data_IF_881155772758
#
_entry.id   IF_881155772758
#
_cell.length_a   1.000
_cell.length_b   1.000
_cell.length_c   1.000
_cell.angle_alpha   90.00
_cell.angle_beta   90.00
_cell.angle_gamma   90.00
#
_symmetry.space_group_name_H-M   'P 1'
#
loop_
_entity.id
_entity.type
_entity.pdbx_description
1 polymer ?
#
# COMPACT_ATOMS: atom_id res chain seq x y z
N UNK A 1 16.72 12.95 -9.26
CA UNK A 1 15.56 12.54 -9.58
C UNK A 1 14.58 13.04 -8.85
N UNK A 2 13.15 13.14 -9.69
CA UNK A 2 11.49 13.45 -8.53
C UNK A 2 11.57 12.34 -7.71
N UNK A 3 11.18 13.10 -6.49
CA UNK A 3 11.10 11.74 -5.77
C UNK A 3 9.78 10.76 -5.70
N UNK A 4 8.42 11.38 -6.32
CA UNK A 4 7.47 10.52 -6.83
C UNK A 4 8.12 9.63 -8.08
N UNK A 5 8.98 9.72 -8.98
CA UNK A 5 9.65 9.17 -9.86
C UNK A 5 10.25 7.74 -9.32
N UNK A 6 10.94 7.93 -8.22
CA UNK A 6 11.85 7.33 -7.45
C UNK A 6 11.10 6.27 -6.34
N UNK A 7 10.23 6.62 -5.78
CA UNK A 7 8.78 6.17 -5.30
C UNK A 7 8.35 4.82 -6.34
N UNK A 8 8.07 5.34 -7.54
CA UNK A 8 7.50 4.02 -8.37
C UNK A 8 8.48 3.01 -8.70
N UNK A 9 9.85 3.66 -8.54
CA UNK A 9 11.06 2.80 -9.04
C UNK A 9 10.89 1.56 -8.11
N UNK A 10 11.15 1.89 -6.82
CA UNK A 10 11.19 1.41 -5.45
C UNK A 10 9.97 0.26 -5.50
N UNK A 11 8.89 1.07 -5.57
CA UNK A 11 7.25 -0.15 -5.75
C UNK A 11 7.77 -0.88 -7.02
N UNK A 12 8.46 -0.89 -8.25
CA UNK A 12 8.59 -1.55 -9.26
C UNK A 12 9.46 -2.82 -8.52
N UNK A 13 10.45 -2.25 -8.34
CA UNK A 13 11.51 -3.14 -7.47
C UNK A 13 10.85 -4.01 -6.54
N UNK A 14 9.84 -3.83 -6.18
CA UNK A 14 9.93 -4.49 -4.83
C UNK A 14 8.76 -5.67 -5.06
N UNK A 15 7.95 -5.04 -6.37
CA UNK A 15 7.20 -5.79 -6.70
C UNK A 15 7.98 -7.41 -7.40
N UNK A 16 8.72 -7.05 -7.44
CA UNK A 16 9.69 -8.03 -8.10
C UNK A 16 10.83 -8.51 -7.65
N UNK A 17 11.37 -8.18 -6.72
CA UNK A 17 12.10 -8.96 -6.03
C UNK A 17 12.47 -8.67 -4.75
N UNK A 18 11.36 -8.14 -4.02
CA UNK A 18 11.18 -8.51 -2.57
C UNK A 18 11.35 -9.95 -1.73
N UNK A 19 11.86 -10.30 -0.91
CA UNK A 19 13.08 -9.23 0.06
C UNK A 19 14.43 -8.99 -0.78
N UNK A 20 14.71 -7.76 -0.09
CA UNK A 20 16.23 -7.57 -0.84
C UNK A 20 17.26 -8.43 -0.46
N UNK A 21 18.28 -9.06 -1.32
CA UNK A 21 19.31 -10.23 -1.07
C UNK A 21 18.70 -11.82 -1.22
N UNK A 22 17.22 -11.89 -1.23
CA UNK A 22 16.26 -12.59 -1.54
C UNK A 22 17.10 -13.82 -2.36
N UNK A 23 17.25 -14.92 -2.87
CA UNK A 23 17.00 -16.03 -3.98
C UNK A 23 15.55 -16.13 -4.39
N UNK A 24 15.47 -15.86 -5.27
CA UNK A 24 13.66 -16.16 -5.07
C UNK A 24 13.47 -17.54 -5.95
N UNK A 25 14.21 -18.02 -5.75
CA UNK A 25 14.16 -19.70 -6.12
C UNK A 25 14.15 -20.57 -4.86
N UNK A 26 14.01 -20.13 -3.59
CA UNK A 26 14.71 -20.80 -2.77
C UNK A 26 12.88 -20.34 -1.58
N UNK A 27 12.37 -19.69 -2.01
CA UNK A 27 11.46 -19.13 -1.19
C UNK A 27 9.93 -19.04 -2.24
N UNK A 28 9.80 -19.86 -3.22
CA UNK A 28 9.04 -20.02 -4.23
C UNK A 28 7.69 -19.68 -4.11
N UNK A 29 7.29 -19.17 -2.74
CA UNK A 29 5.34 -19.81 -2.67
C UNK A 29 5.16 -17.92 -1.77
N UNK A 30 6.17 -17.48 -1.45
CA UNK A 30 5.96 -16.38 -1.32
C UNK A 30 5.74 -15.04 -1.90
N UNK A 31 5.18 -14.31 -1.81
CA UNK A 31 4.61 -13.31 -2.91
C UNK A 31 4.36 -11.59 -1.92
N UNK A 32 5.15 -10.67 -2.67
CA UNK A 32 4.44 -8.93 -2.45
C UNK A 32 3.49 -8.56 -2.58
N UNK A 33 2.58 -7.85 -2.30
CA UNK A 33 1.80 -7.22 -2.96
C UNK A 33 2.07 -5.79 -1.88
N UNK A 34 2.58 -5.22 -3.40
CA UNK A 34 2.92 -3.51 -3.28
C UNK A 34 2.25 -2.40 -3.36
N UNK A 35 1.82 -1.73 -2.46
CA UNK A 35 1.24 -0.38 -2.45
C UNK A 35 1.74 0.63 -2.15
N UNK A 36 1.69 1.44 -2.62
CA UNK A 36 1.76 3.32 -2.26
C UNK A 36 0.90 4.08 -1.46
N UNK A 37 1.61 5.03 -0.68
CA UNK A 37 1.18 6.48 0.17
C UNK A 37 -0.20 5.43 1.17
N UNK A 38 0.16 4.67 2.24
CA UNK A 38 -0.63 3.76 2.74
C UNK A 38 -0.21 3.87 3.97
N UNK A 39 -0.57 3.46 4.56
CA UNK A 39 -0.87 3.67 6.97
C UNK A 39 -2.07 3.88 7.35
N UNK A 40 -1.40 4.70 8.59
CA UNK A 40 -2.66 5.12 9.71
C UNK A 40 -3.07 6.61 8.96
N UNK A 41 -4.32 7.01 9.87
CA UNK A 41 -4.58 8.58 9.52
C UNK A 41 -3.62 9.97 9.86
N UNK A 42 -2.61 9.37 10.92
CA UNK A 42 -1.38 10.37 11.75
C UNK A 42 0.00 10.11 10.39
N UNK A 43 0.12 8.67 9.73
CA UNK A 43 1.52 8.10 9.63
C UNK A 43 1.17 7.55 8.42
N UNK A 44 1.21 8.30 6.86
CA UNK A 44 1.31 7.84 5.95
C UNK A 44 3.00 7.10 5.49
N UNK A 45 2.80 6.08 4.91
CA UNK A 45 4.01 5.71 4.37
C UNK A 45 4.36 5.65 2.59
N UNK A 46 5.27 5.87 2.10
CA UNK A 46 5.65 5.76 0.40
C UNK A 46 5.28 4.61 -0.02
N UNK A 47 5.82 3.89 0.63
CA UNK A 47 6.03 2.37 -0.39
C UNK A 47 5.10 1.30 0.63
N UNK A 48 4.66 0.46 0.63
CA UNK A 48 4.30 -0.70 1.62
C UNK A 48 4.63 -1.77 1.00
N UNK A 49 4.86 -2.70 1.23
CA UNK A 49 5.02 -4.31 0.69
C UNK A 49 4.43 -5.18 2.11
N UNK A 50 3.43 -6.17 1.73
CA UNK A 50 2.48 -6.52 2.21
C UNK A 50 2.90 -8.31 1.43
N UNK A 51 3.67 -9.10 2.86
CA UNK A 51 4.13 -10.37 2.63
C UNK A 51 2.99 -11.41 2.86
N UNK A 52 3.24 -12.52 1.92
CA UNK A 52 2.27 -13.32 2.23
C UNK A 52 2.41 -14.44 1.08
N UNK A 53 1.57 -15.04 0.98
CA UNK A 53 2.10 -16.85 0.29
C UNK A 53 1.11 -16.58 -0.59
N UNK A 54 1.02 -17.32 -2.14
CA UNK A 54 0.24 -17.19 -3.23
C UNK A 54 -1.14 -18.12 -2.63
N UNK A 55 -0.77 -18.90 -2.21
CA UNK A 55 -1.99 -20.11 -1.28
C UNK A 55 -3.06 -18.96 -0.62
N UNK A 56 -2.15 -18.21 0.20
CA UNK A 56 -3.06 -16.94 1.21
C UNK A 56 -3.59 -16.31 0.18
N UNK A 57 -3.34 -15.80 -0.88
CA UNK A 57 -3.74 -14.94 -1.75
C UNK A 57 -5.28 -15.56 -2.36
N UNK A 58 -4.70 -16.60 -2.83
CA UNK A 58 -5.96 -17.20 -3.64
C UNK A 58 -6.91 -18.12 -2.98
N UNK A 59 -6.75 -18.00 -1.46
CA UNK A 59 -8.05 -17.81 -0.60
C UNK A 59 -8.67 -16.69 -0.18
N UNK A 60 -8.23 -15.36 0.05
CA UNK A 60 -8.47 -13.81 -0.23
C UNK A 60 -8.90 -13.67 -1.39
N UNK A 61 -8.72 -14.40 -3.06
CA UNK A 61 -9.31 -13.95 -3.85
C UNK A 61 -11.00 -13.90 -4.50
N UNK A 62 -11.56 -15.43 -3.57
CA UNK A 62 -13.24 -14.75 -3.44
C UNK A 62 -13.93 -14.15 -2.76
N UNK A 63 -12.76 -13.45 -1.92
CA UNK A 63 -13.67 -12.11 -1.36
C UNK A 63 -13.55 -10.94 -2.20
N UNK A 64 -13.29 -11.06 -3.54
CA UNK A 64 -13.57 -9.84 -4.78
C UNK A 64 -12.18 -9.00 -4.44
N UNK A 65 -11.99 -8.35 -6.07
CA UNK A 65 -10.94 -7.45 -6.13
C UNK A 65 -10.64 -6.16 -4.78
N UNK A 66 -12.03 -5.92 -4.57
CA UNK A 66 -12.16 -4.41 -3.55
C UNK A 66 -11.94 -4.94 -2.18
N UNK A 67 -11.65 -3.74 -1.14
CA UNK A 67 -10.83 -4.05 0.16
C UNK A 67 -12.50 -4.75 0.44
N UNK A 68 -12.10 -5.16 1.72
CA UNK A 68 -13.04 -5.25 2.59
C UNK A 68 -12.54 -4.03 3.66
N UNK A 69 -13.71 -3.03 4.40
CA UNK A 69 -13.80 -2.04 4.86
C UNK A 69 -13.96 -2.59 6.47
N UNK A 70 -13.67 -2.17 7.43
CA UNK A 70 -14.35 -2.16 8.76
C UNK A 70 -15.43 -3.87 9.31
N UNK A 71 -16.03 -2.99 8.35
CA UNK A 71 -17.59 -3.47 8.74
C UNK A 71 -17.73 -5.21 7.94
N UNK A 72 -17.21 -4.89 6.58
CA UNK A 72 -16.99 -6.22 6.03
C UNK A 72 -15.69 -7.16 6.48
N UNK A 73 -14.87 -6.52 6.78
CA UNK A 73 -14.07 -7.50 7.34
C UNK A 73 -14.73 -8.25 8.90
N UNK A 74 -15.45 -7.23 9.61
CA UNK A 74 -16.63 -7.83 11.14
C UNK A 74 -17.70 -8.91 10.56
N UNK A 75 -17.65 -8.87 9.24
CA UNK A 75 -18.88 -10.27 8.67
C UNK A 75 -17.80 -11.26 8.30
N UNK A 76 -16.95 -10.95 7.53
CA UNK A 76 -15.58 -12.04 6.39
C UNK A 76 -14.99 -12.90 7.51
N UNK A 77 -14.61 -11.52 8.54
CA UNK A 77 -13.67 -13.38 9.29
C UNK A 77 -14.85 -13.86 10.79
N UNK A 78 -15.76 -13.74 10.70
CA UNK A 78 -16.94 -14.00 12.21
C UNK A 78 -18.15 -14.34 11.54
N UNK A 79 -18.38 -14.46 10.61
CA UNK A 79 -19.26 -15.33 9.71
C UNK A 79 -19.78 -17.13 10.18
N UNK A 80 -20.88 -17.22 10.38
CA UNK A 80 -20.88 -18.72 11.00
C UNK A 80 -20.59 -20.02 9.76
N UNK A 81 -20.31 -20.91 9.57
CA UNK A 81 -20.13 -22.14 8.96
C UNK A 81 -21.33 -22.85 8.71
N UNK A 82 -22.42 -22.47 9.77
CA UNK A 82 -23.57 -23.13 9.44
C UNK A 82 -24.97 -21.71 9.97
N UNK A 83 -26.22 -22.11 9.44
CA UNK A 83 -27.50 -20.93 9.34
C UNK A 83 -27.01 -20.18 10.89
N UNK A 84 -27.23 -18.95 11.25
CA UNK A 84 -27.24 -18.97 12.55
C UNK A 84 -27.73 -17.27 12.66
N UNK A 85 -28.63 -16.74 13.58
CA UNK A 85 -29.06 -15.03 13.39
C UNK A 85 -27.89 -14.17 13.72
N UNK A 86 -27.79 -13.14 12.30
CA UNK A 86 -26.76 -12.61 12.55
C UNK A 86 -26.25 -11.98 13.84
N UNK A 87 -26.76 -11.44 14.97
CA UNK A 87 -26.62 -10.90 16.41
C UNK A 87 -26.14 -12.02 17.15
N UNK A 88 -26.41 -12.81 16.92
CA UNK A 88 -26.03 -14.44 18.09
C UNK A 88 -24.71 -14.51 17.45
N UNK A 89 -24.49 -14.92 16.17
CA UNK A 89 -23.35 -15.29 15.83
C UNK A 89 -22.35 -14.25 15.13
N UNK A 90 -22.36 -13.27 15.65
CA UNK A 90 -21.12 -11.87 15.46
C UNK A 90 -21.24 -11.88 16.67
N UNK A 91 -19.58 -11.22 16.78
CA UNK A 91 -18.84 -10.20 18.06
C UNK A 91 -19.97 -8.99 18.23
N UNK A 92 -19.88 -8.83 19.39
CA UNK A 92 -20.84 -7.60 19.33
C UNK A 92 -19.34 -6.05 18.82
N UNK A 93 -19.98 -5.21 18.09
CA UNK A 93 -19.21 -4.56 16.89
C UNK A 93 -18.82 -3.60 17.74
N UNK A 94 -19.34 -3.05 18.54
CA UNK A 94 -19.25 -2.03 19.45
C UNK A 94 -19.62 -0.40 18.97
N UNK A 95 -20.54 -0.57 18.08
CA UNK A 95 -21.21 0.44 17.26
C UNK A 95 -22.44 -0.23 16.62
N UNK A 96 -23.82 0.81 16.31
CA UNK A 96 -25.14 0.49 16.02
C UNK A 96 -24.92 -1.05 14.58
N UNK A 97 -25.70 -1.73 15.34
CA UNK A 97 -26.26 -2.97 14.39
C UNK A 97 -27.03 -2.93 13.46
N UNK A 98 -27.13 -2.06 13.09
CA UNK A 98 -27.94 -1.48 11.41
C UNK A 98 -26.57 -1.47 10.69
N UNK A 99 -25.67 -0.97 11.11
CA UNK A 99 -24.29 -0.91 10.43
C UNK A 99 -23.95 -2.25 9.65
N UNK A 100 -23.67 -3.35 10.89
CA UNK A 100 -23.89 -4.78 10.88
C UNK A 100 -24.20 -5.18 9.91
N UNK A 101 -26.18 -5.33 9.92
CA UNK A 101 -26.48 -5.58 8.96
C UNK A 101 -26.84 -5.25 7.58
N UNK A 102 -26.29 -4.04 7.02
CA UNK A 102 -25.86 -3.39 6.00
C UNK A 102 -24.38 -3.77 5.68
N UNK A 103 -23.71 -4.04 6.32
CA UNK A 103 -22.52 -5.20 5.69
C UNK A 103 -22.49 -6.86 5.44
N UNK A 104 -23.82 -7.00 6.40
CA UNK A 104 -24.17 -8.36 5.55
C UNK A 104 -24.83 -8.66 4.42
N UNK A 105 -25.66 -7.70 4.14
CA UNK A 105 -26.14 -7.75 2.80
C UNK A 105 -25.23 -7.12 2.16
N UNK A 106 -24.05 -6.41 1.87
CA UNK A 106 -23.04 -6.29 0.43
C UNK A 106 -22.08 -7.33 0.59
N UNK A 107 -21.92 -8.06 2.03
CA UNK A 107 -21.31 -9.08 1.88
C UNK A 107 -21.55 -10.74 1.00
N UNK A 108 -22.99 -10.36 1.16
CA UNK A 108 -23.92 -11.50 0.43
C UNK A 108 -23.90 -10.88 -1.01
N UNK A 109 -23.91 -9.54 -1.49
CA UNK A 109 -24.16 -9.56 -2.67
C UNK A 109 -22.68 -9.52 -3.66
N UNK A 110 -21.62 -9.19 -2.54
CA UNK A 110 -19.95 -9.52 -3.13
C UNK A 110 -19.80 -11.56 -3.12
N UNK A 111 -20.85 -12.13 -2.70
CA UNK A 111 -20.91 -13.88 -2.53
C UNK A 111 -20.31 -14.48 -1.94
N UNK A 112 -19.68 -13.77 -0.69
CA UNK A 112 -18.89 -14.49 0.36
C UNK A 112 -19.58 -15.55 1.51
N UNK A 113 -20.64 -14.68 1.88
CA UNK A 113 -21.86 -15.35 2.90
C UNK A 113 -22.88 -15.17 1.81
N UNK A 114 -23.90 -15.84 2.22
CA UNK A 114 -25.12 -16.41 2.36
C UNK A 114 -26.18 -16.23 2.94
N UNK A 115 -26.96 -15.37 3.12
CA UNK A 115 -28.36 -14.80 3.63
C UNK A 115 -29.54 -15.54 3.25
N UNK A 116 -30.56 -15.26 4.67
CA UNK A 116 -32.09 -15.84 4.28
C UNK A 116 -32.54 -15.22 5.74
N UNK A 117 -33.95 -14.60 5.26
CA UNK A 117 -35.22 -13.96 5.99
C UNK A 117 -35.78 -15.63 7.10
N UNK A 118 -35.91 -15.72 8.11
CA UNK A 118 -36.53 -16.96 8.98
C UNK A 118 -37.23 -15.75 9.87
N UNK A 119 -38.92 -15.79 9.87
CA UNK A 119 -39.47 -14.53 10.56
C UNK A 119 -39.01 -12.92 10.33
N UNK A 120 -38.97 -12.72 11.40
CA UNK A 120 -38.37 -11.12 11.26
C UNK A 120 -36.57 -11.27 11.82
N UNK A 121 -35.92 -12.30 11.50
CA UNK A 121 -34.66 -12.46 11.64
C UNK A 121 -33.96 -12.64 10.52
N UNK A 122 -32.65 -12.14 10.00
CA UNK A 122 -31.92 -12.53 8.93
C UNK A 122 -30.63 -13.30 9.21
N UNK A 123 -31.08 -14.78 8.93
CA UNK A 123 -29.80 -15.57 9.41
C UNK A 123 -28.68 -15.49 8.11
N UNK A 124 -27.15 -15.63 8.43
CA UNK A 124 -26.24 -15.58 7.84
C UNK A 124 -25.61 -16.85 7.93
N UNK A 125 -24.81 -17.50 6.87
CA UNK A 125 -23.75 -18.42 6.33
C UNK A 125 -22.34 -17.92 5.60
N UNK A 126 -20.96 -18.47 6.31
CA UNK A 126 -20.03 -18.05 5.43
C UNK A 126 -20.34 -19.08 4.01
N UNK A 127 -19.70 -18.77 3.25
CA UNK A 127 -19.29 -19.56 1.97
C UNK A 127 -17.82 -19.89 1.61
N UNK A 128 -17.06 -19.00 1.85
CA UNK A 128 -15.59 -18.82 2.62
C UNK A 128 -15.28 -18.70 3.90
N UNK A 129 -14.17 -19.16 4.42
CA UNK A 129 -12.85 -19.09 5.55
C UNK A 129 -12.94 -17.40 5.01
N UNK A 130 -12.60 -16.59 6.08
CA UNK A 130 -11.37 -16.00 5.93
C UNK A 130 -9.76 -16.13 6.64
N UNK A 131 -9.16 -15.98 5.23
CA UNK A 131 -8.01 -15.90 5.46
C UNK A 131 -7.29 -15.04 6.24
N UNK A 132 -5.88 -15.48 6.97
CA UNK A 132 -4.60 -14.92 7.36
C UNK A 132 -3.53 -14.64 6.63
N UNK A 133 -4.14 -14.12 5.51
CA UNK A 133 -2.92 -13.54 4.78
C UNK A 133 -2.07 -12.75 4.38
N UNK A 134 -2.56 -11.39 5.51
CA UNK A 134 -0.81 -10.65 5.71
C UNK A 134 -0.08 -11.36 6.64
N UNK A 135 1.07 -11.68 6.57
CA UNK A 135 2.11 -11.96 6.93
C UNK A 135 2.74 -11.45 7.68
N UNK A 136 3.87 -10.24 7.24
CA UNK A 136 4.25 -9.15 7.16
C UNK A 136 3.77 -7.96 6.89
N UNK A 137 4.38 -6.65 7.39
CA UNK A 137 3.52 -5.70 6.76
C UNK A 137 5.02 -4.89 6.94
N UNK A 138 5.69 -4.28 5.44
CA UNK A 138 7.17 -3.68 5.64
C UNK A 138 6.51 -2.39 4.99
N UNK A 139 7.41 -1.11 6.01
CA UNK A 139 7.08 0.29 5.37
C UNK A 139 8.43 0.56 4.72
N UNK A 140 8.59 1.26 3.99
CA UNK A 140 9.39 2.40 2.67
C UNK A 140 9.42 3.36 2.91
N UNK A 141 9.95 3.78 3.37
CA UNK A 141 10.12 5.40 3.06
C UNK A 141 11.13 5.97 2.23
N UNK A 142 10.98 6.87 1.04
CA UNK A 142 11.64 6.86 -0.25
C UNK A 142 12.36 8.41 0.24
N UNK A 143 13.79 8.74 -0.10
CA UNK A 143 14.52 9.61 -0.32
C UNK A 143 15.75 9.69 -1.30
N UNK A 144 15.31 10.06 -2.33
CA UNK A 144 16.17 9.58 -3.84
C UNK A 144 17.57 10.24 -3.47
N UNK A 145 17.70 11.66 -2.67
CA UNK A 145 18.96 12.71 -2.39
C UNK A 145 18.67 12.68 -0.76
N UNK A 146 19.61 11.64 -0.23
CA UNK A 146 19.74 11.54 1.08
C UNK A 146 20.72 11.85 1.61
N UNK A 147 21.09 13.17 2.21
CA UNK A 147 21.83 13.47 2.95
C UNK A 147 21.80 14.11 4.01
N UNK A 148 23.12 14.61 5.37
CA UNK A 148 22.56 14.61 6.62
C UNK A 148 21.58 15.26 7.02
N UNK A 149 21.40 16.40 6.13
CA UNK A 149 20.13 17.40 6.48
C UNK A 149 18.85 16.29 6.04
N UNK A 150 18.56 15.65 5.13
CA UNK A 150 17.72 14.99 4.49
C UNK A 150 17.29 13.91 6.12
N UNK A 151 18.32 13.15 5.97
CA UNK A 151 18.55 11.85 7.11
C UNK A 151 17.98 12.56 9.26
N UNK A 152 18.53 14.14 9.27
CA UNK A 152 18.10 14.31 10.23
C UNK A 152 16.32 14.79 10.68
N UNK A 153 16.35 15.50 9.46
CA UNK A 153 14.63 15.79 9.26
C UNK A 153 13.77 14.28 9.24
N UNK A 154 13.97 13.41 8.95
CA UNK A 154 13.70 12.32 8.71
C UNK A 154 13.70 11.09 9.83
N UNK A 155 14.70 11.80 10.92
CA UNK A 155 14.60 10.84 12.06
C UNK A 155 13.46 10.54 13.13
N UNK A 156 13.09 11.43 12.90
CA UNK A 156 11.58 11.72 14.29
C UNK A 156 10.61 10.97 13.63
N UNK A 157 10.06 11.01 11.97
CA UNK A 157 9.74 10.02 11.56
C UNK A 157 9.43 8.53 11.65
N UNK A 158 10.94 8.40 11.36
CA UNK A 158 11.65 6.65 11.67
C UNK A 158 11.52 6.35 12.29
N UNK A 159 12.06 7.14 13.93
CA UNK A 159 11.58 6.94 15.03
C UNK A 159 10.08 6.88 15.23
N UNK A 160 9.08 7.25 14.73
CA UNK A 160 7.68 6.69 15.08
C UNK A 160 7.16 5.68 14.74
N UNK A 161 7.65 5.32 13.54
CA UNK A 161 7.24 4.62 13.40
C UNK A 161 8.13 2.82 14.17
N UNK A 162 9.43 2.86 13.83
CA UNK A 162 9.61 2.13 15.28
C UNK A 162 9.16 1.74 16.33
N UNK A 163 8.51 3.01 17.28
CA UNK A 163 8.17 3.01 18.56
C UNK A 163 6.95 2.39 18.15
N UNK A 164 6.25 3.00 17.14
CA UNK A 164 4.87 2.31 16.77
C UNK A 164 4.69 0.78 16.43
N UNK A 165 5.72 -0.12 16.28
CA UNK A 165 6.48 -1.02 15.75
C UNK A 165 4.82 -1.67 14.95
N UNK A 166 4.26 -0.93 14.18
CA UNK A 166 2.93 -1.17 13.07
C UNK A 166 3.51 -2.25 12.24
N UNK A 167 4.60 -1.72 11.63
CA UNK A 167 5.31 -2.63 10.51
C UNK A 167 6.05 -3.52 11.02
N UNK A 168 6.51 -4.74 10.51
CA UNK A 168 7.56 -5.57 10.76
C UNK A 168 9.33 -5.41 10.74
N UNK A 169 8.77 -4.00 10.21
CA UNK A 169 10.46 -4.03 9.16
C UNK A 169 10.23 -2.30 8.99
N UNK A 170 10.71 -1.44 8.94
CA UNK A 170 11.02 -0.14 8.42
C UNK A 170 12.31 0.02 7.67
N UNK A 171 12.58 0.60 6.51
CA UNK A 171 13.52 0.81 5.68
C UNK A 171 13.53 2.29 4.85
N UNK A 172 14.55 2.36 4.52
CA UNK A 172 14.71 4.40 4.48
C UNK A 172 15.29 3.79 2.62
N UNK A 173 14.54 3.73 2.03
CA UNK A 173 15.15 3.47 0.19
C UNK A 173 16.04 4.81 -0.05
N UNK A 174 17.09 5.12 -0.51
CA UNK A 174 17.88 6.44 -1.22
C UNK A 174 17.96 5.48 -2.67
N UNK A 175 18.41 6.65 -3.23
CA UNK A 175 19.13 6.54 -4.97
C UNK A 175 21.00 5.97 -4.73
N UNK A 176 21.38 4.65 -5.32
CA UNK A 176 22.42 4.43 -5.20
C UNK A 176 23.48 5.49 -5.88
N UNK A 177 24.23 6.71 -5.17
CA UNK A 177 25.42 7.39 -5.49
C UNK A 177 26.73 6.37 -5.51
N UNK A 178 27.41 6.08 -6.23
CA UNK A 178 28.62 5.40 -6.70
C UNK A 178 29.45 5.56 -5.77
N UNK A 179 29.25 6.14 -4.45
CA UNK A 179 29.68 6.16 -2.89
C UNK A 179 28.86 5.41 -2.14
N UNK A 180 29.62 4.64 -0.66
CA UNK A 180 29.35 4.10 -0.05
C UNK A 180 28.53 5.19 0.93
N UNK A 181 27.29 4.77 1.73
CA UNK A 181 26.44 5.87 2.29
C UNK A 181 27.06 6.22 3.15
N UNK A 182 27.31 7.43 3.27
CA UNK A 182 28.09 7.83 4.75
C UNK A 182 28.19 7.65 5.85
N UNK A 183 28.55 7.23 6.84
CA UNK A 183 28.60 7.09 8.05
C UNK A 183 27.80 7.88 8.82
N UNK A 184 28.18 9.10 8.55
CA UNK A 184 27.29 10.55 9.15
C UNK A 184 25.99 10.40 8.60
N UNK A 185 25.70 9.68 8.02
CA UNK A 185 23.78 9.66 7.68
C UNK A 185 23.45 9.16 8.04
N UNK A 186 24.37 7.82 9.29
CA UNK A 186 23.73 6.40 9.51
C UNK A 186 23.29 6.78 11.38
N UNK A 187 24.01 8.14 11.52
CA UNK A 187 23.69 8.46 13.04
C UNK A 187 22.75 9.18 13.14
N UNK A 188 21.82 9.78 12.22
CA UNK A 188 21.19 10.48 12.32
C UNK A 188 19.62 9.17 12.53
N UNK A 189 19.74 8.32 11.71
CA UNK A 189 18.88 7.06 11.33
C UNK A 189 19.04 5.98 12.73
N UNK A 190 17.57 5.73 12.90
CA UNK A 190 17.12 5.15 14.37
C UNK A 190 18.40 3.22 13.85
N UNK A 191 18.42 2.68 14.35
CA UNK A 191 19.55 1.43 14.26
C UNK A 191 18.40 0.64 13.82
N UNK A 192 17.34 0.34 14.04
CA UNK A 192 16.30 -0.61 13.79
C UNK A 192 15.54 -0.36 12.22
N UNK A 193 16.03 0.75 11.70
CA UNK A 193 15.83 1.31 10.10
C UNK A 193 17.25 0.40 9.12
N UNK A 194 16.26 -0.38 8.44
CA UNK A 194 16.92 -0.57 7.19
C UNK A 194 17.42 0.43 6.04
N UNK A 195 18.54 -0.03 5.67
CA UNK A 195 18.81 0.87 3.78
C UNK A 195 19.03 0.26 2.73
N UNK A 196 18.13 0.60 2.19
CA UNK A 196 18.03 0.24 0.65
C UNK A 196 18.88 0.98 0.16
N UNK A 197 19.83 1.14 -0.91
CA UNK A 197 20.19 1.35 -2.41
C UNK A 197 19.59 1.39 -3.29
N UNK A 198 19.05 1.95 -4.18
CA UNK A 198 18.28 1.55 -5.03
C UNK A 198 19.16 2.31 -6.52
N UNK A 199 19.46 1.25 -7.16
CA UNK A 199 19.95 1.74 -8.89
C UNK A 199 19.51 1.50 -9.68
N UNK A 200 19.34 2.46 -10.97
CA UNK A 200 18.66 1.98 -12.25
C UNK A 200 20.01 0.67 -12.99
N UNK A 201 19.14 -0.56 -13.47
CA UNK A 201 20.20 -1.17 -14.55
C UNK A 201 19.61 -1.04 -16.01
N UNK A 202 20.22 -1.91 -16.87
CA UNK A 202 19.78 -1.90 -18.50
C UNK A 202 18.93 -2.50 -18.17
N UNK A 203 18.22 -3.53 -17.08
CA UNK A 203 16.94 -4.55 -17.18
C UNK A 203 16.21 -3.82 -16.15
N UNK A 204 15.95 -2.75 -15.62
CA UNK A 204 15.30 -2.34 -15.03
C UNK A 204 16.21 -1.90 -13.22
N UNK A 205 15.37 -2.37 -12.21
CA UNK A 205 15.68 -1.32 -11.37
C UNK A 205 16.58 -2.70 -9.84
N UNK A 206 17.59 -2.42 -9.47
CA UNK A 206 18.32 -3.43 -8.37
C UNK A 206 18.43 -2.48 -7.03
N UNK A 207 18.10 -3.23 -5.73
CA UNK A 207 18.30 -2.64 -4.42
C UNK A 207 19.60 -3.52 -3.80
N UNK A 208 20.56 -3.08 -3.29
CA UNK A 208 21.10 -3.58 -2.56
C UNK A 208 21.45 -3.11 -1.43
N UNK A 209 21.45 -3.84 0.01
CA UNK A 209 21.49 -3.63 1.34
C UNK A 209 22.34 -2.97 1.74
N UNK A 210 22.33 -1.84 2.32
CA UNK A 210 23.14 -0.92 2.84
C UNK A 210 23.56 -1.45 4.16
N UNK A 211 22.10 -1.89 5.17
CA UNK A 211 22.18 -1.64 6.47
C UNK A 211 21.08 -2.87 6.51
N UNK A 212 20.64 -3.63 7.34
CA UNK A 212 19.54 -5.08 7.67
C UNK A 212 18.71 -3.94 8.78
N UNK A 213 17.75 -3.75 8.27
CA UNK A 213 16.69 -3.76 9.85
C UNK A 213 16.32 -4.68 10.85
N UNK A 214 16.01 -3.51 12.04
CA UNK A 214 15.49 -5.02 12.80
C UNK A 214 14.26 -5.38 12.97
N UNK A 215 14.17 -6.82 12.69
CA UNK A 215 12.73 -7.10 13.03
C UNK A 215 11.59 -6.30 13.87
N UNK A 216 10.46 -5.58 13.80
CA UNK A 216 10.00 -5.00 15.07
C UNK A 216 8.98 -5.80 15.92
N UNK A 217 8.66 -5.68 16.79
CA UNK A 217 6.93 -6.80 17.54
C UNK A 217 5.87 -6.22 17.21
N UNK A 218 5.29 -6.93 16.29
CA UNK A 218 3.87 -5.99 16.05
C UNK A 218 2.75 -6.67 16.19
N UNK A 219 3.63 -7.82 17.57
CA UNK A 219 2.32 -8.34 18.34
C UNK A 219 2.41 -8.34 19.45
N UNK A 220 3.65 -7.30 19.45
CA UNK A 220 3.67 -6.17 21.42
C UNK A 220 2.64 -5.22 21.37
N UNK A 221 2.80 -4.42 22.63
CA UNK A 221 2.44 -3.22 22.32
C UNK A 221 3.26 -1.96 21.69
N UNK A 222 2.52 -1.02 21.46
CA UNK A 222 3.53 -0.01 20.55
C UNK A 222 3.33 1.46 21.54
N UNK A 223 4.25 2.42 20.84
CA UNK A 223 3.83 3.88 21.35
C UNK A 223 3.37 4.64 20.38
N UNK A 224 2.29 5.44 20.33
CA UNK A 224 1.79 6.72 19.29
C UNK A 224 2.84 7.62 19.30
N UNK A 225 2.95 8.22 18.77
CA UNK A 225 3.20 10.07 18.88
C UNK A 225 2.15 10.84 18.63
N UNK A 226 1.92 11.46 19.39
CA UNK A 226 0.55 12.34 19.21
C UNK A 226 0.55 13.70 18.53
N UNK A 227 1.80 14.18 19.43
CA UNK A 227 2.61 15.50 19.60
C UNK A 227 3.69 15.62 19.44
N UNK A 228 4.44 16.73 19.45
CA UNK A 228 5.99 16.65 19.51
C UNK A 228 5.81 18.68 19.51
N UNK A 229 6.54 19.00 20.86
CA UNK A 229 6.68 20.30 20.93
C UNK A 229 6.97 21.03 19.91
N UNK A 230 6.37 22.31 19.16
CA UNK A 230 7.27 22.95 18.35
C UNK A 230 8.20 23.93 18.68
N UNK A 231 9.92 23.53 18.11
CA UNK A 231 10.75 23.75 18.39
C UNK A 231 11.99 23.42 18.88
N UNK A 232 12.62 23.11 18.07
CA UNK A 232 14.52 22.94 18.26
C UNK A 232 14.98 22.00 18.95
N UNK A 233 15.65 21.05 18.95
CA UNK A 233 16.30 20.38 19.59
C UNK A 233 15.48 19.54 20.89
N UNK A 234 14.75 19.27 21.00
CA UNK A 234 13.83 19.32 22.13
C UNK A 234 13.78 18.08 22.59
N UNK A 235 14.24 18.87 24.11
CA UNK A 235 13.46 17.56 25.40
C UNK A 235 12.39 16.73 24.39
N UNK A 236 12.71 15.46 24.22
CA UNK A 236 11.98 14.43 23.75
C UNK A 236 10.86 14.33 25.37
N UNK A 237 10.58 14.64 26.75
CA UNK A 237 10.05 14.63 27.78
C UNK A 237 8.61 15.30 27.53
N UNK A 238 8.88 16.41 26.51
CA UNK A 238 7.70 17.07 26.33
C UNK A 238 6.83 16.19 25.37
N UNK A 239 7.22 15.38 24.69
CA UNK A 239 6.35 14.56 23.22
C UNK A 239 5.24 13.94 24.72
N UNK A 240 3.77 14.27 23.91
CA UNK A 240 2.63 13.50 24.07
C UNK A 240 2.87 12.19 23.27
N UNK A 241 2.34 10.62 24.49
CA UNK A 241 2.35 9.53 23.83
C UNK A 241 0.85 9.09 23.81
N UNK A 242 0.65 7.74 23.39
CA UNK A 242 -0.57 7.19 23.04
C UNK A 242 -0.10 5.68 23.14
N UNK A 243 -0.15 4.49 24.19
CA UNK A 243 0.09 3.77 24.11
C UNK A 243 -0.59 2.64 23.33
N UNK A 244 -0.54 1.97 22.19
CA UNK A 244 -1.60 1.08 21.58
C UNK A 244 -1.76 -0.33 21.98
N UNK A 245 -2.44 -1.01 22.44
CA UNK A 245 -2.36 -2.86 22.29
C UNK A 245 -2.14 -3.31 21.07
N UNK A 246 -1.64 -4.64 20.84
CA UNK A 246 -1.97 -5.71 19.99
C UNK A 246 -2.75 -5.51 19.30
N UNK A 247 -4.12 -5.58 19.70
CA UNK A 247 -5.58 -5.88 19.16
C UNK A 247 -5.87 -4.77 18.02
N UNK A 248 -5.59 -3.53 18.58
CA UNK A 248 -5.41 -2.17 17.66
C UNK A 248 -4.55 -2.69 16.40
N UNK A 249 -3.16 -3.13 17.02
CA UNK A 249 -2.22 -3.21 16.09
C UNK A 249 -2.57 -3.82 14.98
N UNK A 250 -3.21 -5.62 15.33
CA UNK A 250 -3.28 -6.36 14.11
C UNK A 250 -4.88 -5.85 13.46
N UNK A 251 -6.07 -5.15 13.98
CA UNK A 251 -6.81 -4.98 13.22
C UNK A 251 -6.25 -3.87 12.13
N UNK A 252 -5.26 -2.82 12.37
CA UNK A 252 -4.70 -1.88 11.00
C UNK A 252 -3.70 -2.51 10.60
N UNK A 253 -2.82 -3.25 10.85
CA UNK A 253 -2.13 -4.03 9.62
C UNK A 253 -3.27 -4.81 8.71
N UNK A 254 -4.23 -5.42 9.55
CA UNK A 254 -5.01 -6.11 8.43
C UNK A 254 -5.69 -4.89 7.36
N UNK A 255 -6.22 -3.81 8.08
CA UNK A 255 -6.77 -2.35 7.46
C UNK A 255 -5.59 -1.95 6.29
N UNK A 256 -4.61 -1.94 6.41
CA UNK A 256 -3.64 -1.75 5.80
C UNK A 256 -3.45 -2.83 4.15
N UNK A 257 -3.38 -4.32 4.79
CA UNK A 257 -3.27 -5.27 3.58
C UNK A 257 -4.19 -5.16 2.72
N UNK A 258 -6.00 -4.68 3.49
CA UNK A 258 -6.69 -5.21 2.26
C UNK A 258 -6.60 -3.82 1.91
N UNK A 259 -6.21 -2.39 2.00
CA UNK A 259 -6.24 -1.00 1.14
C UNK A 259 -4.95 -1.63 -0.15
N UNK A 260 -3.52 -2.13 0.56
CA UNK A 260 -2.85 -2.63 -0.67
C UNK A 260 -3.65 -3.48 -1.63
N UNK A 261 -4.21 -4.45 -0.90
CA UNK A 261 -4.77 -5.79 -1.73
C UNK A 261 -5.65 -4.81 -3.03
N UNK A 262 -6.63 -4.23 -2.56
CA UNK A 262 -7.31 -3.29 -3.84
C UNK A 262 -6.61 -2.11 -4.33
N UNK A 263 -5.66 -1.39 -3.40
CA UNK A 263 -5.08 -0.10 -4.51
C UNK A 263 -3.71 -0.56 -5.53
N UNK A 264 -2.71 -1.47 -4.58
CA UNK A 264 -1.33 -1.46 -5.56
C UNK A 264 -0.86 -0.54 -5.63
N UNK A 265 0.19 -0.24 -6.13
CA UNK A 265 1.25 1.06 -6.21
C UNK A 265 1.23 1.99 -8.09
N UNK A 266 -0.52 1.04 -8.48
CA UNK A 266 -0.55 1.76 -9.69
C UNK A 266 -1.47 2.49 -9.51
N UNK A 267 -2.13 2.73 -8.58
CA UNK A 267 -3.08 3.77 -8.19
C UNK A 267 -2.37 5.19 -8.44
N UNK A 268 -1.76 5.13 -8.39
CA UNK A 268 -1.57 6.80 -9.56
C UNK A 268 -2.39 6.93 -10.50
N UNK A 269 -2.47 6.36 -11.44
CA UNK A 269 -3.52 6.88 -12.53
C UNK A 269 -4.95 6.84 -12.29
N UNK A 270 -5.56 6.20 -10.93
CA UNK A 270 -6.70 6.98 -10.49
C UNK A 270 -6.83 8.19 -10.52
N UNK A 271 -5.78 9.34 -10.42
CA UNK A 271 -5.84 10.43 -10.15
C UNK A 271 -5.24 11.69 -11.44
N UNK A 272 -4.84 10.73 -12.66
CA UNK A 272 -4.19 11.06 -13.31
C UNK A 272 -4.98 11.63 -15.12
N UNK A 273 -4.68 12.89 -15.35
CA UNK A 273 -5.43 12.89 -16.89
C UNK A 273 -5.18 11.77 -18.32
N UNK A 274 -5.46 10.76 -18.06
CA UNK A 274 -4.97 9.43 -18.84
C UNK A 274 -5.60 10.02 -20.36
N UNK A 275 -7.29 11.06 -20.24
CA UNK A 275 -7.79 11.36 -21.30
C UNK A 275 -6.97 12.14 -22.17
N UNK A 276 -5.65 12.35 -21.22
CA UNK A 276 -5.04 13.89 -22.37
C UNK A 276 -3.94 13.31 -23.39
N UNK A 277 -4.37 14.04 -24.92
CA UNK A 277 -3.06 13.91 -25.79
C UNK A 277 -1.35 14.01 -25.28
N UNK A 278 -1.13 14.59 -24.48
CA UNK A 278 0.44 14.41 -24.08
C UNK A 278 0.55 13.06 -23.08
N UNK A 279 -0.50 12.56 -22.64
CA UNK A 279 -0.11 11.54 -21.51
C UNK A 279 0.44 10.31 -22.32
N UNK A 280 1.37 10.00 -21.57
CA UNK A 280 2.33 8.46 -22.11
C UNK A 280 2.67 7.59 -21.22
N UNK A 281 2.87 6.03 -21.02
CA UNK A 281 3.18 5.25 -20.22
C UNK A 281 4.90 4.77 -21.23
N UNK A 282 5.80 5.25 -20.21
CA UNK A 282 7.60 5.27 -20.58
C UNK A 282 7.49 4.35 -20.22
N UNK A 283 8.05 2.86 -21.04
CA UNK A 283 9.45 2.03 -20.98
C UNK A 283 10.75 1.89 -21.43
N UNK A 284 11.58 1.47 -21.07
CA UNK A 284 11.68 -0.22 -20.80
C UNK A 284 11.53 -0.43 -18.93
N UNK A 285 11.60 0.38 -18.10
CA UNK A 285 11.98 0.44 -16.70
C UNK A 285 10.63 0.28 -15.81
N UNK A 286 9.25 0.15 -16.69
CA UNK A 286 8.19 -0.26 -16.14
C UNK A 286 6.70 0.75 -17.08
N UNK A 287 5.34 1.12 -16.70
CA UNK A 287 4.80 1.57 -17.27
C UNK A 287 4.84 2.67 -16.05
N UNK A 288 5.37 3.95 -16.48
CA UNK A 288 5.75 5.38 -15.58
C UNK A 288 4.94 6.44 -15.94
N UNK A 289 4.39 7.12 -15.63
CA UNK A 289 3.49 8.16 -16.05
C UNK A 289 4.85 8.84 -16.60
N UNK A 290 3.97 9.76 -17.72
CA UNK A 290 5.46 10.79 -18.76
C UNK A 290 4.54 11.58 -19.22
N UNK A 291 4.29 13.07 -19.29
CA UNK A 291 3.73 14.36 -19.89
C UNK A 291 4.75 14.47 -21.37
N UNK A 292 4.20 14.17 -22.46
CA UNK A 292 4.68 14.62 -23.63
C UNK A 292 5.18 16.18 -23.62
N UNK A 293 4.17 17.03 -23.05
CA UNK A 293 4.04 18.21 -23.51
C UNK A 293 5.72 18.86 -22.32
N UNK A 294 5.95 18.63 -21.20
CA UNK A 294 6.84 18.70 -20.34
C UNK A 294 8.08 17.92 -20.35
N UNK A 295 7.79 16.89 -21.06
CA UNK A 295 9.10 16.23 -21.57
C UNK A 295 9.33 15.62 -20.09
N UNK A 296 8.46 15.08 -18.58
CA UNK A 296 8.78 14.74 -17.50
C UNK A 296 8.14 13.80 -17.02
N UNK A 297 8.48 13.00 -16.12
CA UNK A 297 7.40 12.33 -15.79
C UNK A 297 6.44 13.22 -14.80
N UNK A 298 5.46 13.19 -14.15
CA UNK A 298 4.75 14.00 -13.56
C UNK A 298 3.70 13.17 -12.32
N UNK A 299 3.94 14.12 -11.31
CA UNK A 299 2.65 13.84 -10.30
C UNK A 299 1.52 13.65 -10.41
N UNK A 300 0.57 12.89 -9.53
CA UNK A 300 -1.21 13.09 -9.84
C UNK A 300 -1.14 14.35 -9.84
N UNK A 301 -0.81 14.91 -9.08
CA UNK A 301 -0.77 16.86 -8.61
C UNK A 301 -1.09 17.59 -9.47
N UNK A 302 0.81 16.92 -10.18
CA UNK A 302 0.75 18.02 -11.69
C UNK A 302 -0.33 17.27 -12.82
N UNK A 303 -0.42 16.72 -12.56
CA UNK A 303 -1.68 15.71 -13.82
C UNK A 303 -3.03 16.49 -13.70
N UNK A 304 -3.30 16.99 -13.31
CA UNK A 304 -4.68 17.23 -12.90
C UNK A 304 -5.79 17.74 -13.91
N UNK A 305 -7.23 18.04 -13.99
CA UNK A 305 -7.26 19.01 -14.63
C UNK A 305 -7.67 20.83 -14.69
N UNK A 306 -6.46 21.17 -13.75
CA UNK A 306 -5.95 22.72 -14.10
C UNK A 306 -4.48 22.38 -14.32
N UNK A 307 -4.19 21.45 -15.20
CA UNK A 307 -2.82 21.51 -15.90
C UNK A 307 -2.73 22.34 -17.22
N UNK A 308 -2.06 23.01 -16.98
CA UNK A 308 -1.55 24.26 -18.22
C UNK A 308 -2.02 23.44 -19.79
N UNK A 309 -1.14 22.38 -19.50
CA UNK A 309 -0.56 21.76 -20.90
C UNK A 309 -1.46 20.66 -20.79
N UNK A 310 -2.76 20.93 -20.46
CA UNK A 310 -3.86 19.83 -20.65
C UNK A 310 -4.45 20.08 -21.81
N UNK A 311 -4.26 18.88 -22.52
CA UNK A 311 -5.37 19.06 -24.21
C UNK A 311 -5.90 17.75 -24.08
N UNK A 312 -7.59 17.42 -24.30
CA UNK A 312 -8.11 16.51 -24.36
C UNK A 312 -7.69 15.27 -25.75
N UNK A 313 -7.62 14.45 -25.56
CA UNK A 313 -7.57 13.56 -26.20
C UNK A 313 -8.36 13.87 -28.11
N UNK A 314 -7.77 13.85 -28.87
CA UNK A 314 -8.71 14.10 -30.40
C UNK A 314 -9.65 13.52 -30.69
N UNK A 315 -10.58 13.97 -30.78
CA UNK A 315 -11.90 13.29 -31.27
C UNK A 315 -11.84 11.82 -32.40
N UNK A 316 -11.14 12.32 -33.11
CA UNK A 316 -10.54 11.27 -34.36
C UNK A 316 -9.97 9.94 -33.67
N UNK A 317 -9.13 10.28 -32.75
CA UNK A 317 -9.10 8.82 -31.94
C UNK A 317 -9.67 8.02 -31.09
N UNK A 318 -10.98 8.53 -30.85
CA UNK A 318 -11.77 7.71 -30.48
C UNK A 318 -12.67 7.45 -31.99
N UNK A 319 -12.50 7.42 -32.95
CA UNK A 319 -13.54 6.93 -34.02
C UNK A 319 -12.03 6.32 -35.04
N UNK A 320 -11.46 5.63 -34.67
CA UNK A 320 -10.36 5.29 -35.77
C UNK A 320 -10.14 3.75 -35.10
N UNK A 321 -11.68 2.89 -35.04
CA UNK A 321 -10.76 1.21 -35.08
C UNK A 321 -10.15 1.26 -33.93
N UNK A 322 -10.36 1.68 -32.74
CA UNK A 322 -10.60 1.64 -30.95
C UNK A 322 -11.61 0.29 -30.83
N UNK A 323 -11.13 -0.34 -29.93
CA UNK A 323 -12.34 -1.14 -30.25
C UNK A 323 -13.00 -0.80 -28.47
N UNK A 324 -12.32 0.06 -27.60
CA UNK A 324 -13.12 0.76 -26.77
C UNK A 324 -13.49 2.42 -26.70
N UNK A 325 -14.80 2.42 -26.37
CA UNK A 325 -15.20 3.71 -26.33
C UNK A 325 -14.05 4.68 -25.56
N UNK A 326 -13.64 5.72 -26.15
CA UNK A 326 -12.44 6.97 -25.18
C UNK A 326 -11.40 6.70 -25.24
N UNK A 327 -10.97 6.20 -26.41
CA UNK A 327 -9.26 6.15 -27.11
C UNK A 327 -8.38 5.61 -26.05
N UNK A 328 -7.19 6.44 -26.58
CA UNK A 328 -6.19 5.62 -25.79
C UNK A 328 -5.84 5.61 -24.43
N UNK A 329 -6.13 6.96 -23.88
CA UNK A 329 -6.56 7.27 -22.54
C UNK A 329 -7.08 6.17 -21.59
N UNK A 330 -8.37 5.54 -22.06
CA UNK A 330 -9.23 4.80 -21.23
C UNK A 330 -8.78 3.15 -21.90
N UNK A 331 -7.84 3.26 -22.88
CA UNK A 331 -7.38 1.99 -23.07
C UNK A 331 -5.85 1.37 -22.17
N UNK A 332 -5.53 2.77 -21.38
CA UNK A 332 -4.53 2.80 -20.37
C UNK A 332 -4.61 2.70 -19.08
N UNK A 333 -6.03 3.19 -18.67
CA UNK A 333 -7.05 2.74 -17.47
C UNK A 333 -6.84 1.42 -17.59
N UNK A 334 -7.40 0.57 -18.75
CA UNK A 334 -8.14 -0.59 -18.59
C UNK A 334 -6.76 -1.32 -18.30
N UNK A 335 -5.70 -1.17 -19.07
CA UNK A 335 -4.27 -1.91 -18.80
C UNK A 335 -3.69 -1.88 -17.25
N UNK A 336 -3.67 -0.34 -16.80
CA UNK A 336 -2.67 -0.75 -15.35
C UNK A 336 -3.74 -1.34 -14.40
N UNK A 337 -5.56 -1.16 -14.55
CA UNK A 337 -6.72 -1.79 -13.92
C UNK A 337 -6.09 -3.22 -14.07
N UNK A 338 -6.08 -3.77 -15.14
CA UNK A 338 -5.81 -5.07 -15.49
C UNK A 338 -4.42 -5.57 -14.55
N UNK A 339 -3.34 -4.94 -14.69
CA UNK A 339 -1.88 -4.91 -14.15
C UNK A 339 -2.30 -5.18 -12.79
N UNK A 340 -2.85 -4.13 -11.95
CA UNK A 340 -3.32 -4.28 -10.79
C UNK A 340 -3.79 -5.31 -10.15
N UNK A 341 -5.02 -6.00 -10.63
CA UNK A 341 -5.62 -7.06 -10.68
C UNK A 341 -4.88 -8.41 -10.58
N UNK A 342 -3.38 -8.57 -11.78
CA UNK A 342 -2.60 -9.59 -11.69
C UNK A 342 -1.90 -9.60 -10.56
N UNK A 343 -2.15 -9.94 -9.11
CA UNK A 343 -0.94 -10.20 -8.11
C UNK A 343 -0.33 -11.29 -7.97
N UNK A 344 -0.15 -11.62 -9.99
CA UNK A 344 0.67 -13.13 -10.18
C UNK A 344 2.05 -13.04 -10.41
#
# INVERSE_FOLDING_TARGET
MKEFGFELRVCRWAERHWPPGGDSEADGDRVAVVARQLGTRRRRWDTVVVETTREALDLRAPFGDGRLDADLLHVARHAPGSWAYYRDALPQPGYPWRYVREAVHRAADRGFVETRKRGNRVELRRRYRYPDWVDRVVAIENKPDLDAAAARALSGQLEHDVALGLADEVWLATAATAAEVEPALLEAIPVEVGILAVAGTPDGWRADTVWNPRTLDPAGPGTRILERPAGGEADASAARFEYVDPAWKREKRLEIGERAYERGWRSYAETMRTDCRHFRLRYPAGPFPWCGAKDDEQTAAECTGGCPSFEPEPPAWRRRGWPIEGGPGKATDRLLARKRRRRR
#
